data_IF_783561414260
#
_entry.id   IF_783561414260
#
_cell.length_a   1.000
_cell.length_b   1.000
_cell.length_c   1.000
_cell.angle_alpha   90.00
_cell.angle_beta   90.00
_cell.angle_gamma   90.00
#
_symmetry.space_group_name_H-M   'P 1'
#
loop_
_entity.id
_entity.type
_entity.pdbx_description
1 polymer ?
#
# COMPACT_ATOMS: atom_id res chain seq x y z
N UNK A 1 -25.01 32.29 37.90
CA UNK A 1 -24.36 32.80 36.74
C UNK A 1 -23.01 32.97 36.71
N UNK A 2 -21.51 32.28 35.82
CA UNK A 2 -20.30 32.51 36.12
C UNK A 2 -20.23 33.90 35.82
N UNK A 3 -19.61 34.90 36.68
CA UNK A 3 -19.42 36.75 36.12
C UNK A 3 -18.09 36.49 35.76
N UNK A 4 -18.54 36.63 34.19
CA UNK A 4 -17.23 37.08 33.52
C UNK A 4 -16.36 38.69 33.92
N UNK A 5 -15.39 38.54 34.29
CA UNK A 5 -14.84 39.22 34.56
C UNK A 5 -14.68 40.76 33.53
N UNK A 6 -15.14 40.78 32.07
CA UNK A 6 -15.24 41.28 30.70
C UNK A 6 -16.14 41.47 30.46
N UNK A 7 -15.92 42.65 29.79
CA UNK A 7 -17.37 42.78 28.96
C UNK A 7 -17.30 42.27 27.39
N UNK A 8 -18.32 42.54 26.75
CA UNK A 8 -18.19 41.79 25.30
C UNK A 8 -17.38 42.89 24.51
N UNK A 9 -17.37 44.23 24.56
CA UNK A 9 -16.89 44.92 23.80
C UNK A 9 -14.93 45.17 24.23
N UNK A 10 -14.89 44.70 25.72
CA UNK A 10 -13.55 44.71 26.06
C UNK A 10 -12.65 43.33 25.69
N UNK A 11 -13.54 42.41 25.64
CA UNK A 11 -13.05 41.02 24.15
C UNK A 11 -12.94 41.15 23.38
N UNK A 12 -13.74 42.04 22.29
CA UNK A 12 -13.57 42.25 21.16
C UNK A 12 -12.16 42.79 20.82
N UNK A 13 -11.79 44.05 21.37
CA UNK A 13 -10.83 44.84 21.39
C UNK A 13 -9.47 43.92 21.60
N UNK A 14 -9.57 43.01 22.91
CA UNK A 14 -8.55 42.16 22.99
C UNK A 14 -8.44 41.29 22.07
N UNK A 15 -8.97 40.34 21.12
CA UNK A 15 -9.13 40.03 20.05
C UNK A 15 -8.45 40.87 19.17
N UNK A 16 -9.06 42.08 18.24
CA UNK A 16 -8.01 42.74 17.51
C UNK A 16 -6.72 43.08 18.13
N UNK A 17 -6.28 43.79 18.65
CA UNK A 17 -4.75 44.11 19.58
C UNK A 17 -4.32 42.78 19.47
N UNK A 18 -4.56 41.65 19.88
CA UNK A 18 -3.46 40.21 20.16
C UNK A 18 -3.73 39.71 18.87
N UNK A 19 -2.32 38.80 18.40
CA UNK A 19 -2.16 38.03 17.10
C UNK A 19 -2.25 36.19 17.88
N UNK A 20 -2.84 35.80 19.10
CA UNK A 20 -2.73 34.67 19.64
C UNK A 20 -3.49 34.99 20.89
N UNK A 21 -4.39 33.63 20.77
CA UNK A 21 -5.34 33.50 21.74
C UNK A 21 -4.70 33.24 23.39
N UNK A 22 -3.73 33.35 23.75
CA UNK A 22 -2.74 33.38 25.04
C UNK A 22 -2.64 35.42 25.46
N UNK A 23 -2.08 35.82 24.27
CA UNK A 23 -2.22 37.16 24.16
C UNK A 23 -3.44 37.76 24.93
N UNK A 24 -4.98 37.11 24.02
CA UNK A 24 -6.24 37.50 24.60
C UNK A 24 -6.19 37.18 26.03
N UNK A 25 -5.72 36.30 26.41
CA UNK A 25 -6.09 35.68 27.59
C UNK A 25 -5.64 36.54 28.82
N UNK A 26 -4.30 37.06 28.47
CA UNK A 26 -3.07 37.98 28.81
C UNK A 26 -3.81 39.64 29.08
N UNK A 27 -4.96 39.94 27.81
CA UNK A 27 -5.03 40.99 28.27
C UNK A 27 -6.34 41.14 29.10
N UNK A 28 -7.45 40.48 28.86
CA UNK A 28 -8.37 40.05 29.77
C UNK A 28 -8.24 39.93 31.47
N UNK A 29 -6.68 39.74 31.80
CA UNK A 29 -6.30 38.94 32.78
C UNK A 29 -6.49 37.86 33.15
N UNK A 30 -6.62 36.91 32.77
CA UNK A 30 -7.23 35.33 32.57
C UNK A 30 -6.05 34.31 32.50
N UNK A 31 -5.48 33.52 33.51
CA UNK A 31 -4.62 32.22 33.01
C UNK A 31 -4.13 31.98 31.73
N UNK A 32 -3.63 31.96 31.08
CA UNK A 32 -3.15 31.40 29.78
C UNK A 32 -3.04 29.44 30.17
N UNK A 33 -4.10 28.73 30.69
CA UNK A 33 -4.28 27.74 30.97
C UNK A 33 -5.76 27.08 30.63
N UNK A 34 -5.18 25.75 30.13
CA UNK A 34 -6.44 24.68 30.45
C UNK A 34 -7.58 25.08 29.83
N UNK A 35 -8.43 25.12 30.17
CA UNK A 35 -10.19 25.18 29.91
C UNK A 35 -10.72 26.77 29.38
N UNK A 36 -9.69 27.70 29.45
CA UNK A 36 -9.76 29.12 29.36
C UNK A 36 -9.48 29.50 27.92
N UNK A 37 -8.70 28.66 26.97
CA UNK A 37 -8.51 28.43 25.52
C UNK A 37 -9.84 28.16 25.13
N UNK A 38 -10.69 27.23 25.46
CA UNK A 38 -11.63 26.53 24.77
C UNK A 38 -12.73 27.75 25.14
N UNK A 39 -13.47 28.27 26.81
CA UNK A 39 -14.14 29.19 26.71
C UNK A 39 -14.08 30.55 26.09
N UNK A 40 -12.84 31.12 25.66
CA UNK A 40 -12.30 31.99 24.35
C UNK A 40 -12.40 31.57 23.04
N UNK A 41 -12.17 30.89 22.47
CA UNK A 41 -13.05 29.88 21.38
C UNK A 41 -14.27 29.82 21.28
N UNK A 42 -14.93 29.32 22.38
CA UNK A 42 -16.19 29.34 22.12
C UNK A 42 -16.73 30.64 22.03
N UNK A 43 -16.22 31.79 23.01
CA UNK A 43 -16.68 32.91 22.70
C UNK A 43 -16.53 33.45 21.32
N UNK A 44 -15.54 33.65 21.10
CA UNK A 44 -15.27 34.06 19.74
C UNK A 44 -15.78 33.53 18.46
N UNK A 45 -16.32 32.19 18.53
CA UNK A 45 -17.32 31.49 17.77
C UNK A 45 -18.69 31.99 17.79
N UNK A 46 -19.41 32.25 19.28
CA UNK A 46 -20.48 33.00 19.14
C UNK A 46 -20.64 34.18 18.98
N UNK A 47 -19.35 35.30 19.13
CA UNK A 47 -19.58 36.39 18.47
C UNK A 47 -19.06 36.38 17.39
N UNK A 48 -19.14 35.70 16.65
CA UNK A 48 -18.75 35.74 14.88
C UNK A 48 -17.18 36.46 14.82
N UNK A 49 -16.68 36.59 15.87
CA UNK A 49 -15.69 37.24 14.86
C UNK A 49 -14.49 36.87 14.46
N UNK A 50 -13.47 37.88 13.76
CA UNK A 50 -12.53 37.16 12.57
C UNK A 50 -11.23 37.52 13.28
N UNK A 51 -10.82 36.41 13.30
CA UNK A 51 -9.06 36.11 13.65
C UNK A 51 -8.23 35.45 12.84
N UNK A 52 -8.33 36.15 11.54
CA UNK A 52 -7.11 35.28 10.57
C UNK A 52 -5.72 36.25 10.56
N UNK A 53 -6.07 37.64 11.49
CA UNK A 53 -4.42 37.99 11.90
C UNK A 53 -3.74 37.23 13.15
N UNK A 54 -4.64 36.34 13.39
CA UNK A 54 -3.66 35.37 14.64
C UNK A 54 -2.38 33.96 13.68
N UNK A 55 -1.86 34.71 14.28
CA UNK A 55 -0.10 33.86 13.46
C UNK A 55 0.39 32.65 13.87
N UNK A 56 -1.06 31.80 14.74
CA UNK A 56 -0.71 30.19 15.37
C UNK A 56 0.74 30.41 16.13
N UNK A 57 1.32 29.48 15.67
CA UNK A 57 2.77 29.16 16.64
C UNK A 57 3.30 29.83 15.88
N UNK A 58 4.55 30.57 17.13
CA UNK A 58 5.35 31.69 16.34
C UNK A 58 6.29 31.03 15.74
N UNK A 59 6.50 29.70 16.09
CA UNK A 59 8.02 29.17 14.90
C UNK A 59 7.23 28.22 14.03
N UNK A 60 5.81 28.63 13.65
CA UNK A 60 5.27 27.94 12.61
C UNK A 60 4.57 28.71 12.26
N UNK A 61 4.24 29.80 11.53
CA UNK A 61 3.28 30.28 10.54
C UNK A 61 2.30 29.94 10.20
N UNK A 62 1.30 30.14 10.30
CA UNK A 62 -0.01 29.65 9.37
C UNK A 62 0.61 29.95 7.86
N UNK A 63 0.47 28.76 6.91
CA UNK A 63 1.62 28.98 5.48
C UNK A 63 2.96 28.76 5.40
N UNK A 64 3.81 28.34 6.27
CA UNK A 64 4.94 29.01 5.93
C UNK A 64 5.96 27.61 5.44
N UNK A 65 5.31 26.16 5.19
CA UNK A 65 5.70 25.01 4.65
C UNK A 65 5.22 24.62 3.81
N UNK A 66 4.91 25.33 2.43
CA UNK A 66 4.48 24.41 1.14
C UNK A 66 5.87 23.79 0.97
N UNK A 67 6.15 22.41 0.80
CA UNK A 67 7.46 21.69 0.67
C UNK A 67 7.15 21.63 -1.17
N UNK A 68 8.34 21.64 -1.80
CA UNK A 68 8.23 21.09 -3.13
C UNK A 68 7.56 19.46 -3.57
N UNK A 69 7.01 19.63 -4.29
CA UNK A 69 6.41 18.57 -4.90
C UNK A 69 7.28 17.18 -4.98
N UNK A 70 8.50 17.37 -5.59
CA UNK A 70 9.81 16.67 -5.51
C UNK A 70 10.06 16.22 -4.16
N UNK A 71 10.46 16.87 -3.38
CA UNK A 71 10.44 16.69 -1.83
C UNK A 71 9.63 15.77 -1.43
N UNK A 72 8.22 15.47 -1.53
CA UNK A 72 6.84 14.70 -1.24
C UNK A 72 7.41 13.10 -1.19
N UNK A 73 8.08 12.44 0.15
CA UNK A 73 8.14 11.46 0.03
C UNK A 73 6.78 9.93 0.28
N UNK A 74 6.26 11.02 1.13
CA UNK A 74 5.17 9.91 1.26
C UNK A 74 4.00 10.23 0.77
N UNK A 75 3.07 8.94 0.58
CA UNK A 75 2.40 8.15 -0.61
C UNK A 75 0.64 9.41 -0.76
N UNK A 76 0.90 9.70 0.80
CA UNK A 76 -0.75 10.39 1.40
C UNK A 76 -0.56 11.89 0.98
N UNK A 77 0.80 12.30 1.39
CA UNK A 77 0.95 13.78 0.49
C UNK A 77 0.98 14.05 -0.77
N UNK A 78 1.71 12.69 -0.83
CA UNK A 78 1.77 13.35 -2.72
C UNK A 78 -0.16 12.91 -3.65
N UNK A 79 -0.53 11.91 -2.63
CA UNK A 79 -2.08 11.91 -3.13
C UNK A 79 -3.29 13.08 -3.01
N UNK A 80 -2.89 13.65 -1.77
CA UNK A 80 -3.20 14.68 -1.76
C UNK A 80 -3.06 16.05 -2.58
N UNK A 81 -1.82 16.53 -2.73
CA UNK A 81 -1.38 17.41 -3.86
C UNK A 81 -1.51 17.11 -5.02
N UNK A 82 -1.22 16.16 -5.72
CA UNK A 82 -2.19 15.79 -6.92
C UNK A 82 -3.40 16.58 -6.65
N UNK A 83 -4.72 15.50 -5.67
CA UNK A 83 -6.01 16.02 -5.91
C UNK A 83 -6.39 17.27 -5.56
N UNK A 84 -5.56 18.32 -5.12
CA UNK A 84 -5.23 19.77 -5.07
C UNK A 84 -5.01 19.90 -6.36
N UNK A 85 -4.09 19.78 -7.31
CA UNK A 85 -3.68 20.20 -8.42
C UNK A 85 -4.27 19.60 -9.82
N UNK A 86 -5.02 18.21 -9.86
CA UNK A 86 -5.00 17.52 -10.96
C UNK A 86 -7.13 17.82 -10.60
N UNK A 87 -7.51 17.93 -9.27
CA UNK A 87 -8.77 17.69 -9.01
C UNK A 87 -9.34 16.33 -8.85
N UNK A 88 -10.65 15.98 -7.90
CA UNK A 88 -10.89 14.87 -7.12
C UNK A 88 -11.67 14.08 -8.75
N UNK A 89 -10.71 13.58 -9.46
CA UNK A 89 -11.61 12.97 -10.37
C UNK A 89 -10.53 11.57 -10.92
N UNK A 90 -10.98 10.27 -11.09
CA UNK A 90 -9.97 9.15 -11.85
C UNK A 90 -9.61 9.78 -13.10
N UNK A 91 -8.61 9.87 -13.36
CA UNK A 91 -7.71 10.21 -14.32
C UNK A 91 -7.91 8.94 -15.37
N UNK A 92 -8.64 7.70 -15.36
CA UNK A 92 -8.61 7.01 -16.30
C UNK A 92 -10.32 7.20 -16.53
N UNK A 93 -11.24 6.78 -15.52
CA UNK A 93 -12.92 6.82 -15.93
C UNK A 93 -13.30 7.95 -16.32
N UNK A 94 -12.48 9.40 -15.81
CA UNK A 94 -13.12 10.54 -15.46
C UNK A 94 -14.06 10.66 -14.58
N UNK A 95 -14.55 9.38 -14.09
CA UNK A 95 -15.83 9.96 -13.13
C UNK A 95 -15.19 10.65 -11.55
N UNK A 96 -16.31 11.48 -10.82
CA UNK A 96 -16.07 11.96 -9.89
C UNK A 96 -17.30 11.23 -8.07
N UNK A 97 -17.92 10.78 -9.07
CA UNK A 97 -18.93 10.07 -8.10
C UNK A 97 -19.52 8.50 -8.26
N UNK A 98 -19.36 7.65 -6.99
CA UNK A 98 -20.16 6.26 -7.52
C UNK A 98 -21.36 6.12 -6.01
N UNK A 99 -22.38 6.09 -6.48
CA UNK A 99 -23.32 5.54 -5.58
C UNK A 99 -23.81 7.51 -4.98
N UNK A 100 -23.72 8.60 -5.92
CA UNK A 100 -24.07 9.58 -5.30
C UNK A 100 -22.84 9.86 -4.50
N UNK A 101 -22.18 9.57 -3.57
CA UNK A 101 -21.08 10.03 -2.87
C UNK A 101 -19.47 10.03 -3.65
N UNK A 102 -18.87 10.48 -3.51
CA UNK A 102 -17.41 11.36 -3.98
C UNK A 102 -16.43 10.33 -3.70
N UNK A 103 -15.96 9.50 -5.37
CA UNK A 103 -15.06 8.43 -5.32
C UNK A 103 -14.03 8.18 -4.42
N UNK A 104 -13.78 7.14 -3.89
CA UNK A 104 -12.02 7.42 -3.03
C UNK A 104 -11.09 7.50 -4.44
N UNK A 105 -10.05 7.78 -3.96
CA UNK A 105 -9.37 8.14 -5.23
C UNK A 105 -7.74 7.22 -4.32
N UNK A 106 -6.84 6.59 -5.26
CA UNK A 106 -5.60 6.03 -5.15
C UNK A 106 -4.66 6.05 -6.27
N UNK A 107 -3.43 6.46 -5.14
CA UNK A 107 -2.20 6.59 -5.86
C UNK A 107 -1.63 5.23 -6.63
N UNK A 108 -1.64 5.49 -8.14
CA UNK A 108 -0.46 4.64 -8.95
C UNK A 108 0.08 4.91 -9.44
N UNK A 109 1.03 4.21 -9.46
CA UNK A 109 2.17 4.52 -10.05
C UNK A 109 2.53 3.50 -11.83
N UNK A 110 2.51 4.39 -12.98
CA UNK A 110 2.30 3.78 -13.77
C UNK A 110 3.14 2.92 -14.25
N UNK A 111 4.56 3.03 -13.98
CA UNK A 111 5.89 2.15 -14.42
C UNK A 111 5.77 0.67 -13.41
N UNK A 112 4.72 0.50 -11.90
CA UNK A 112 4.87 0.12 -11.03
C UNK A 112 6.10 -0.13 -10.37
N UNK A 113 6.71 1.53 -10.50
CA UNK A 113 8.07 1.25 -9.14
C UNK A 113 7.30 2.27 -8.15
N UNK A 114 7.02 1.72 -6.72
CA UNK A 114 7.33 2.71 -5.95
C UNK A 114 7.88 3.93 -5.59
N UNK A 115 9.24 3.85 -6.21
CA UNK A 115 10.38 4.52 -5.51
C UNK A 115 10.52 5.87 -6.55
N UNK A 116 10.03 5.34 -7.68
CA UNK A 116 9.35 6.82 -8.84
C UNK A 116 8.21 7.47 -8.43
N UNK A 117 8.73 8.60 -7.76
CA UNK A 117 7.56 9.53 -7.47
C UNK A 117 7.48 10.53 -8.23
N UNK A 118 8.15 10.58 -9.26
CA UNK A 118 8.14 11.49 -10.12
C UNK A 118 6.49 11.97 -10.71
N UNK A 119 6.10 13.66 -10.84
CA UNK A 119 5.32 14.22 -11.49
C UNK A 119 4.25 12.65 -12.57
N UNK A 120 5.15 12.93 -13.13
CA UNK A 120 4.49 12.28 -14.81
C UNK A 120 4.39 10.71 -14.81
N UNK A 121 5.06 9.87 -13.60
CA UNK A 121 4.66 8.99 -13.92
C UNK A 121 3.05 8.32 -12.58
N UNK A 122 3.10 9.27 -12.08
CA UNK A 122 1.46 8.77 -11.10
C UNK A 122 0.48 9.35 -11.54
N UNK A 123 -0.40 8.46 -11.04
CA UNK A 123 -1.46 8.91 -11.36
C UNK A 123 -2.92 8.79 -10.22
N UNK A 124 -3.93 9.79 -10.60
CA UNK A 124 -5.42 8.93 -9.38
C UNK A 124 -5.88 7.93 -9.78
N UNK A 125 -6.40 6.91 -9.54
CA UNK A 125 -7.50 6.33 -9.94
C UNK A 125 -8.61 5.69 -9.07
N UNK A 126 -9.27 5.79 -9.17
CA UNK A 126 -10.56 4.73 -8.32
C UNK A 126 -10.10 3.71 -8.35
N UNK A 127 -10.96 2.70 -7.05
CA UNK A 127 -10.65 1.31 -6.65
C UNK A 127 -10.91 0.46 -8.14
N UNK A 128 -11.42 0.47 -8.90
CA UNK A 128 -12.22 -0.13 -10.07
C UNK A 128 -11.48 -0.10 -10.90
N UNK A 129 -11.27 1.39 -11.28
CA UNK A 129 -9.95 1.08 -12.49
C UNK A 129 -8.64 1.25 -12.05
N UNK A 130 -7.97 1.29 -11.03
CA UNK A 130 -7.02 0.64 -10.39
C UNK A 130 -6.83 -1.02 -10.34
N UNK A 131 -7.58 -1.54 -9.94
CA UNK A 131 -7.87 -3.30 -9.51
C UNK A 131 -7.61 -3.80 -10.89
N UNK A 132 -7.83 -3.02 -12.38
CA UNK A 132 -7.91 -3.89 -13.52
C UNK A 132 -6.17 -3.30 -14.57
N UNK A 133 -4.80 -2.37 -13.36
CA UNK A 133 -3.64 -2.61 -14.09
C UNK A 133 -2.93 -3.77 -13.59
N UNK A 134 -1.87 -4.09 -15.11
CA UNK A 134 -0.88 -4.93 -14.38
C UNK A 134 -0.40 -4.42 -13.13
N UNK A 135 -0.06 -3.69 -12.45
CA UNK A 135 1.08 -3.39 -11.07
C UNK A 135 0.05 -3.55 -10.48
N UNK A 136 -0.97 -3.63 -10.23
CA UNK A 136 -2.00 -4.32 -8.99
C UNK A 136 -1.72 -4.97 -8.07
N UNK A 137 -1.54 -4.49 -6.83
CA UNK A 137 -1.33 -5.24 -5.80
C UNK A 137 -0.52 -6.38 -6.04
N UNK A 138 0.42 -6.33 -6.74
CA UNK A 138 1.99 -6.84 -6.92
C UNK A 138 1.52 -8.28 -8.17
N UNK A 139 0.48 -8.00 -8.89
CA UNK A 139 0.50 -8.68 -9.73
C UNK A 139 2.08 -9.18 -10.70
N UNK A 140 2.22 -7.56 -11.12
CA UNK A 140 3.73 -7.87 -11.70
C UNK A 140 4.91 -8.25 -11.15
N UNK A 141 5.12 -8.40 -9.38
CA UNK A 141 6.07 -9.69 -8.88
C UNK A 141 6.19 -10.83 -9.71
N UNK A 142 5.46 -11.11 -10.08
CA UNK A 142 6.32 -12.56 -11.12
C UNK A 142 6.89 -12.30 -12.32
N UNK A 143 6.67 -11.22 -12.74
CA UNK A 143 7.37 -10.92 -14.15
C UNK A 143 8.61 -9.97 -13.77
N UNK A 144 8.55 -9.39 -12.53
CA UNK A 144 9.62 -8.76 -11.96
C UNK A 144 11.27 -9.99 -11.82
N UNK A 145 10.46 -10.95 -11.06
CA UNK A 145 11.11 -11.90 -10.60
C UNK A 145 11.63 -12.65 -11.85
N UNK A 146 10.95 -12.55 -13.07
CA UNK A 146 11.78 -13.53 -14.21
C UNK A 146 12.38 -12.66 -14.85
N UNK A 147 12.14 -10.91 -15.20
CA UNK A 147 13.02 -10.03 -15.71
C UNK A 147 14.07 -10.17 -14.76
N UNK A 148 14.02 -10.09 -13.52
CA UNK A 148 15.87 -10.25 -12.36
C UNK A 148 16.32 -11.47 -12.83
N UNK A 149 15.39 -12.74 -12.99
CA UNK A 149 16.40 -13.79 -13.20
C UNK A 149 16.54 -14.08 -14.78
N UNK A 150 16.35 -13.31 -15.65
CA UNK A 150 16.94 -13.38 -17.02
C UNK A 150 17.73 -12.32 -17.13
N UNK A 151 17.99 -11.09 -16.75
CA UNK A 151 19.24 -10.24 -16.52
C UNK A 151 20.39 -11.22 -15.54
N UNK A 152 19.66 -11.55 -14.77
CA UNK A 152 21.19 -11.98 -13.83
C UNK A 152 22.08 -13.10 -14.85
N UNK A 153 21.12 -14.10 -15.67
CA UNK A 153 21.39 -15.03 -16.16
C UNK A 153 22.37 -14.21 -17.37
N UNK A 154 21.92 -12.92 -17.87
CA UNK A 154 22.68 -12.56 -19.18
C UNK A 154 23.88 -11.88 -18.34
N UNK A 155 23.90 -11.49 -16.87
CA UNK A 155 24.76 -11.15 -16.70
C UNK A 155 26.01 -12.12 -16.16
N UNK A 156 25.64 -13.53 -15.68
CA UNK A 156 26.75 -14.30 -15.29
C UNK A 156 27.35 -15.10 -16.39
N UNK A 157 26.70 -15.14 -17.68
CA UNK A 157 26.48 -15.68 -18.97
C UNK A 157 26.64 -14.77 -20.07
N UNK A 158 27.20 -13.83 -19.88
CA UNK A 158 27.14 -12.57 -20.85
C UNK A 158 27.52 -13.18 -22.28
N UNK A 159 26.94 -13.43 -23.13
CA UNK A 159 27.76 -13.07 -25.04
C UNK A 159 28.87 -14.29 -24.82
N UNK A 160 29.10 -14.94 -24.25
CA UNK A 160 30.09 -16.38 -24.03
C UNK A 160 29.23 -17.63 -23.39
N UNK A 161 28.46 -17.95 -24.40
CA UNK A 161 28.06 -19.56 -24.58
C UNK A 161 27.03 -19.73 -24.91
N UNK A 162 27.29 -19.45 -26.81
CA UNK A 162 25.39 -19.89 -27.29
C UNK A 162 25.69 -21.43 -27.26
N UNK A 163 27.19 -22.01 -27.15
CA UNK A 163 27.17 -22.86 -27.17
C UNK A 163 27.65 -25.01 -26.09
N UNK A 164 27.09 -23.99 -24.80
CA UNK A 164 27.54 -24.89 -23.36
C UNK A 164 26.14 -25.61 -23.14
N UNK A 165 25.98 -26.37 -23.90
CA UNK A 165 24.68 -27.80 -23.22
C UNK A 165 25.15 -28.04 -21.90
N UNK A 166 24.60 -27.26 -20.52
CA UNK A 166 25.08 -28.31 -19.56
C UNK A 166 25.22 -30.08 -19.67
N UNK A 167 25.68 -30.82 -19.30
CA UNK A 167 26.02 -31.83 -19.57
C UNK A 167 24.34 -32.70 -19.76
N UNK A 168 24.62 -33.24 -20.87
CA UNK A 168 23.55 -34.54 -21.32
C UNK A 168 23.93 -35.22 -22.71
N UNK A 169 25.06 -36.20 -22.18
CA UNK A 169 25.22 -37.19 -23.20
C UNK A 169 23.74 -37.99 -23.98
N UNK A 170 24.03 -37.01 -25.40
CA UNK A 170 23.25 -37.71 -26.15
C UNK A 170 23.66 -39.01 -26.94
N UNK A 171 23.61 -39.99 -26.69
CA UNK A 171 23.19 -40.87 -28.06
C UNK A 171 21.93 -41.81 -29.03
N UNK A 172 21.99 -41.38 -30.40
CA UNK A 172 20.58 -41.32 -30.87
C UNK A 172 19.34 -41.40 -30.12
N UNK A 173 19.39 -39.88 -29.53
CA UNK A 173 18.40 -38.88 -29.80
C UNK A 173 17.67 -38.85 -27.81
N UNK A 174 17.92 -40.17 -27.11
CA UNK A 174 17.41 -40.31 -25.65
C UNK A 174 18.15 -39.78 -25.15
N UNK A 175 17.89 -38.96 -24.05
CA UNK A 175 18.53 -38.59 -22.96
C UNK A 175 18.86 -39.79 -21.84
N UNK A 176 20.36 -39.62 -21.77
CA UNK A 176 20.54 -41.00 -20.70
C UNK A 176 20.88 -40.21 -19.28
N UNK A 177 20.01 -40.23 -18.04
CA UNK A 177 20.54 -40.10 -16.62
C UNK A 177 21.11 -41.22 -16.16
N UNK A 178 22.11 -41.32 -15.35
CA UNK A 178 22.74 -42.09 -15.15
C UNK A 178 22.00 -42.86 -13.96
N UNK A 179 22.15 -44.66 -14.54
CA UNK A 179 21.25 -45.50 -13.68
C UNK A 179 21.43 -45.53 -12.41
N UNK A 180 20.45 -45.92 -11.33
CA UNK A 180 20.30 -46.31 -9.83
C UNK A 180 20.24 -45.15 -9.23
N UNK A 181 19.12 -44.74 -8.93
CA UNK A 181 17.93 -44.42 -7.44
C UNK A 181 16.52 -44.73 -7.72
N UNK A 182 16.60 -46.35 -7.92
CA UNK A 182 14.74 -46.83 -7.16
C UNK A 182 14.59 -46.43 -6.37
N UNK A 183 12.96 -46.05 -6.07
CA UNK A 183 12.29 -45.74 -5.42
C UNK A 183 12.66 -46.06 -3.75
N UNK A 184 12.81 -46.35 -2.84
CA UNK A 184 12.72 -47.36 -1.61
C UNK A 184 10.96 -47.95 -1.62
N UNK A 185 10.63 -46.83 -1.89
CA UNK A 185 8.98 -48.00 -0.97
C UNK A 185 8.43 -48.32 -2.68
N UNK A 186 8.23 -48.02 -3.90
CA UNK A 186 7.48 -48.09 -4.73
C UNK A 186 8.84 -49.11 -6.36
N UNK A 187 10.26 -49.12 -6.09
CA UNK A 187 11.06 -49.91 -6.72
C UNK A 187 11.12 -49.04 -8.27
N UNK A 188 10.07 -47.93 -8.56
CA UNK A 188 9.92 -47.13 -9.96
C UNK A 188 11.72 -46.01 -9.93
N UNK A 189 12.40 -46.56 -10.78
CA UNK A 189 13.28 -45.62 -11.23
C UNK A 189 12.66 -43.98 -11.23
N UNK A 190 14.12 -43.62 -10.64
CA UNK A 190 13.62 -42.07 -10.24
C UNK A 190 14.22 -41.37 -10.97
N UNK A 191 13.45 -40.22 -11.92
CA UNK A 191 14.08 -40.07 -13.11
C UNK A 191 14.88 -38.45 -12.36
N UNK A 192 14.70 -37.95 -11.34
CA UNK A 192 16.05 -36.90 -10.53
C UNK A 192 16.01 -36.97 -9.59
N UNK A 193 17.29 -36.33 -9.20
CA UNK A 193 17.76 -36.98 -7.80
C UNK A 193 17.32 -36.56 -6.85
N UNK A 194 16.73 -37.37 -5.79
CA UNK A 194 15.53 -36.80 -4.89
C UNK A 194 17.00 -37.33 -3.35
N UNK A 195 16.63 -36.41 -2.61
CA UNK A 195 17.30 -36.33 -1.27
C UNK A 195 16.74 -37.42 -0.44
N UNK A 196 15.84 -37.58 -1.23
CA UNK A 196 14.54 -38.54 0.27
C UNK A 196 14.84 -40.02 -0.39
N UNK A 197 15.66 -40.66 -1.73
CA UNK A 197 15.56 -41.92 -2.23
C UNK A 197 14.01 -42.46 -2.47
N UNK A 198 12.91 -41.48 -2.26
CA UNK A 198 11.75 -41.39 -3.22
C UNK A 198 11.00 -41.05 -4.36
N UNK A 199 10.72 -41.46 -4.65
CA UNK A 199 9.68 -40.80 -6.02
C UNK A 199 8.58 -39.86 -5.45
N UNK A 200 8.37 -38.79 -6.54
CA UNK A 200 7.39 -37.70 -5.70
C UNK A 200 5.64 -37.93 -5.28
N UNK A 201 5.57 -39.22 -5.99
CA UNK A 201 3.99 -39.86 -5.32
C UNK A 201 4.61 -40.58 -4.34
N UNK A 202 5.99 -41.20 -3.85
CA UNK A 202 5.44 -42.17 -2.12
C UNK A 202 6.16 -40.76 -1.67
N UNK A 203 7.06 -39.94 -1.86
CA UNK A 203 7.04 -38.45 -1.05
C UNK A 203 6.01 -38.14 -0.18
N UNK A 204 5.34 -37.78 -1.15
CA UNK A 204 4.03 -36.92 -1.21
C UNK A 204 3.02 -38.34 -0.08
N UNK A 205 2.82 -38.99 -0.20
CA UNK A 205 2.37 -40.15 0.85
C UNK A 205 2.77 -39.88 1.85
N UNK A 206 4.56 -39.86 2.67
CA UNK A 206 5.29 -39.54 3.74
C UNK A 206 4.78 -38.47 4.35
N UNK A 207 4.86 -37.57 3.53
CA UNK A 207 4.35 -35.99 4.07
C UNK A 207 3.21 -35.58 5.13
N UNK A 208 2.22 -36.63 4.40
CA UNK A 208 1.15 -36.57 4.74
C UNK A 208 0.50 -36.82 6.07
N UNK A 209 0.42 -35.72 6.88
CA UNK A 209 -0.03 -36.31 8.40
C UNK A 209 -1.06 -36.86 8.58
N UNK A 210 -2.61 -37.05 7.60
CA UNK A 210 -3.47 -37.57 7.66
C UNK A 210 -3.58 -38.52 6.40
N UNK A 211 -3.91 -39.31 6.22
CA UNK A 211 -4.15 -40.52 5.10
C UNK A 211 -5.54 -39.75 4.56
N UNK A 212 -5.55 -39.70 2.79
CA UNK A 212 -6.53 -38.61 2.23
C UNK A 212 -7.10 -40.00 1.68
N UNK A 213 -8.75 -40.12 2.07
CA UNK A 213 -9.85 -41.13 1.92
C UNK A 213 -9.73 -41.51 0.33
N UNK A 214 -10.26 -42.79 -0.15
CA UNK A 214 -10.52 -42.70 -1.19
C UNK A 214 -11.55 -42.14 -2.20
N UNK A 215 -11.20 -41.54 -3.91
CA UNK A 215 -12.50 -40.58 -4.41
C UNK A 215 -13.98 -40.69 -3.97
N UNK A 216 -13.95 -42.45 -4.20
CA UNK A 216 -15.32 -43.47 -3.64
C UNK A 216 -16.00 -42.77 -2.45
N UNK A 217 -14.87 -42.94 -1.82
CA UNK A 217 -15.37 -42.80 -0.32
C UNK A 217 -15.42 -41.35 0.11
N UNK A 218 -15.36 -40.04 -0.50
CA UNK A 218 -15.22 -38.86 -0.73
C UNK A 218 -16.96 -38.35 -1.05
N UNK A 219 -16.61 -39.20 -2.54
CA UNK A 219 -18.09 -38.89 -2.78
C UNK A 219 -19.67 -39.37 -2.53
N UNK A 220 -19.08 -40.69 -1.50
CA UNK A 220 -20.09 -41.33 -0.68
C UNK A 220 -20.60 -40.35 0.09
N UNK A 221 -19.93 -39.94 1.11
CA UNK A 221 -19.67 -39.02 1.97
C UNK A 221 -20.39 -37.32 1.73
N UNK A 222 -19.90 -37.20 0.35
CA UNK A 222 -20.45 -35.52 -0.23
C UNK A 222 -22.08 -36.63 -0.10
N UNK A 223 -22.36 -37.54 -1.18
CA UNK A 223 -23.88 -37.63 -1.23
C UNK A 223 -24.85 -37.68 0.06
N UNK A 224 -24.21 -38.57 1.29
CA UNK A 224 -24.86 -38.60 2.61
C UNK A 224 -25.12 -37.20 3.18
N UNK A 225 -23.69 -36.56 3.06
CA UNK A 225 -24.07 -35.04 3.77
C UNK A 225 -25.00 -33.86 3.02
N UNK A 226 -25.04 -34.46 1.43
CA UNK A 226 -26.12 -33.22 0.78
C UNK A 226 -27.45 -34.05 0.86
N UNK A 227 -27.78 -34.52 1.86
CA UNK A 227 -29.52 -35.26 1.82
C UNK A 227 -29.93 -34.70 3.30
N UNK A 228 -29.04 -34.04 3.86
CA UNK A 228 -29.57 -32.72 5.06
C UNK A 228 -30.37 -31.67 4.67
#
# INVERSE_FOLDING_TARGET
MSLRTYTDESFIQAVQNNKSIAGVLRELDLVAAGGNYESIKKKIRDLCLNTDHFTGQAWMPKGTQIKLFDDLKHPGTIKNRLIEERGHKCESCKNTLWLGKLITLELDHINGDRQNNSRDNLRLLCPNCHAMTPTYRGKNIGEKAKNNRKAKIEEIYGEKNKNKTHGVLIRGGKKIYSAKDSCIDCQKLITKKSKTGRCFACHSKTIRRVPRPDINELVSEIRQTSLC
#
